data_IF_805448417384
#
_entry.id   IF_805448417384
#
_cell.length_a   1.000
_cell.length_b   1.000
_cell.length_c   1.000
_cell.angle_alpha   90.00
_cell.angle_beta   90.00
_cell.angle_gamma   90.00
#
_symmetry.space_group_name_H-M   'P 1'
#
loop_
_entity.id
_entity.type
_entity.pdbx_description
1 polymer ?
#
# COMPACT_ATOMS: atom_id res chain seq x y z
N UNK A 1 38.36 4.59 16.60
CA UNK A 1 37.33 3.35 17.03
C UNK A 1 36.96 3.04 15.91
N UNK A 2 36.88 1.84 15.13
CA UNK A 2 36.68 0.95 14.47
C UNK A 2 35.44 2.01 13.44
N UNK A 3 35.81 1.61 12.03
CA UNK A 3 35.10 1.55 10.78
C UNK A 3 33.83 0.89 10.62
N UNK A 4 33.38 0.23 11.68
CA UNK A 4 32.71 -1.11 11.92
C UNK A 4 31.40 -1.06 11.90
N UNK A 5 30.40 -0.05 11.93
CA UNK A 5 28.97 -0.12 12.58
C UNK A 5 28.07 0.10 10.96
N UNK A 6 28.72 0.92 9.92
CA UNK A 6 28.26 1.61 8.57
C UNK A 6 27.95 -0.05 7.71
N UNK A 7 28.27 -0.94 8.52
CA UNK A 7 28.13 -2.68 7.46
C UNK A 7 26.46 -3.25 8.07
N UNK A 8 25.71 -2.24 9.23
CA UNK A 8 24.43 -2.88 10.12
C UNK A 8 23.16 -2.72 9.55
N UNK A 9 23.21 -1.61 8.68
CA UNK A 9 22.21 -1.03 8.31
C UNK A 9 22.14 -1.07 6.28
N UNK A 10 22.95 -1.85 5.35
CA UNK A 10 23.02 -2.12 4.66
C UNK A 10 22.67 -3.31 3.88
N UNK A 11 21.67 -4.49 4.74
CA UNK A 11 20.88 -5.74 4.53
C UNK A 11 19.69 -5.38 4.72
N UNK A 12 18.71 -4.85 3.65
CA UNK A 12 17.89 -6.16 3.36
C UNK A 12 18.16 -5.98 1.33
N UNK A 13 19.26 -6.57 0.94
CA UNK A 13 19.43 -6.72 -0.24
C UNK A 13 19.84 -8.70 0.03
N UNK A 14 19.05 -9.36 0.34
CA UNK A 14 18.97 -10.54 -0.29
C UNK A 14 18.07 -10.35 -0.88
N UNK A 15 18.57 -9.52 -2.35
CA UNK A 15 17.71 -9.79 -3.87
C UNK A 15 19.13 -10.51 -4.63
N UNK A 16 18.60 -11.85 -4.33
CA UNK A 16 19.58 -12.78 -4.76
C UNK A 16 19.04 -14.34 -4.55
N UNK A 17 17.39 -14.43 -4.68
CA UNK A 17 16.65 -15.48 -5.19
C UNK A 17 15.74 -15.11 -6.43
N UNK A 18 16.03 -14.31 -7.57
CA UNK A 18 15.65 -14.46 -8.43
C UNK A 18 16.91 -14.18 -9.91
N UNK A 19 17.79 -14.92 -9.73
CA UNK A 19 18.58 -15.28 -11.46
C UNK A 19 17.86 -16.02 -12.57
N UNK A 20 17.39 -15.04 -12.95
CA UNK A 20 16.67 -15.30 -13.92
C UNK A 20 17.63 -15.84 -15.35
N UNK A 21 18.16 -17.35 -14.79
CA UNK A 21 18.64 -17.94 -15.09
C UNK A 21 17.41 -18.02 -16.92
N UNK A 22 18.72 -17.14 -18.03
CA UNK A 22 17.68 -17.00 -19.35
C UNK A 22 17.24 -18.86 -19.88
N UNK A 23 16.04 -18.97 -19.61
CA UNK A 23 15.16 -20.34 -20.81
C UNK A 23 15.22 -19.67 -21.86
N UNK A 24 16.00 -20.15 -22.74
CA UNK A 24 15.37 -19.64 -24.11
C UNK A 24 14.62 -20.63 -24.99
N UNK A 25 13.55 -20.68 -25.03
CA UNK A 25 12.39 -21.25 -25.90
C UNK A 25 11.20 -20.48 -25.92
N UNK A 26 10.40 -20.51 -27.01
CA UNK A 26 9.26 -19.87 -27.58
C UNK A 26 7.98 -21.03 -26.83
N UNK A 27 7.41 -20.05 -26.35
CA UNK A 27 5.77 -20.77 -25.86
C UNK A 27 5.65 -21.51 -25.04
N UNK A 28 5.77 -21.19 -23.11
CA UNK A 28 5.39 -21.74 -22.53
C UNK A 28 6.22 -21.43 -21.00
N UNK A 29 5.37 -21.27 -19.88
CA UNK A 29 5.23 -20.86 -18.88
C UNK A 29 4.20 -22.01 -18.14
N UNK A 30 4.77 -22.75 -17.54
CA UNK A 30 5.26 -23.36 -16.18
C UNK A 30 6.43 -23.14 -15.43
N UNK A 31 6.65 -22.75 -14.35
CA UNK A 31 7.84 -23.16 -13.27
C UNK A 31 7.21 -23.37 -12.01
N UNK A 32 7.92 -24.24 -11.08
CA UNK A 32 7.55 -24.97 -9.59
C UNK A 32 7.48 -23.61 -8.81
N UNK A 33 7.36 -22.39 -9.24
CA UNK A 33 7.46 -21.11 -8.34
C UNK A 33 5.80 -20.44 -8.97
N UNK A 34 5.55 -20.98 -9.97
CA UNK A 34 4.24 -20.25 -10.73
C UNK A 34 2.96 -20.58 -10.41
N UNK A 35 2.22 -19.89 -9.67
CA UNK A 35 0.33 -20.92 -9.01
C UNK A 35 -0.54 -21.25 -10.22
N UNK A 36 0.20 -21.89 -11.76
CA UNK A 36 -0.38 -22.35 -12.96
C UNK A 36 -1.44 -21.43 -13.24
N UNK A 37 -1.01 -20.11 -13.32
CA UNK A 37 -2.63 -19.12 -13.29
C UNK A 37 -1.90 -19.04 -14.94
N UNK A 38 -2.76 -18.80 -15.80
CA UNK A 38 -2.79 -18.50 -17.45
C UNK A 38 -2.27 -16.88 -17.34
N UNK A 39 -2.80 -16.25 -16.49
CA UNK A 39 -2.51 -14.68 -16.55
C UNK A 39 -1.20 -14.32 -15.55
N UNK A 40 0.25 -14.82 -16.38
CA UNK A 40 1.27 -13.90 -15.50
C UNK A 40 1.96 -13.14 -16.48
N UNK A 41 2.24 -11.75 -15.73
CA UNK A 41 2.38 -10.74 -16.66
C UNK A 41 4.24 -10.51 -16.25
N UNK A 42 5.32 -9.79 -16.34
CA UNK A 42 6.18 -9.27 -15.92
C UNK A 42 6.21 -8.66 -15.05
N UNK A 43 7.04 -8.42 -13.34
CA UNK A 43 6.72 -7.27 -12.67
C UNK A 43 7.66 -6.25 -13.10
N UNK A 44 6.74 -5.05 -14.19
CA UNK A 44 7.45 -4.23 -14.92
C UNK A 44 5.95 -2.96 -15.19
N UNK A 45 6.57 -1.87 -15.39
CA UNK A 45 5.61 -0.76 -15.26
C UNK A 45 4.47 -0.67 -16.36
N UNK A 46 4.87 -1.80 -17.44
CA UNK A 46 3.57 -2.23 -18.56
C UNK A 46 2.32 -3.18 -17.57
N UNK A 47 2.55 -4.08 -16.81
CA UNK A 47 1.59 -4.40 -16.06
C UNK A 47 0.53 -3.69 -14.64
N UNK A 48 1.35 -2.83 -14.85
CA UNK A 48 0.49 -1.73 -13.65
C UNK A 48 -1.23 -1.48 -14.06
N UNK A 49 -1.96 -1.94 -13.31
CA UNK A 49 -2.95 -1.44 -13.35
C UNK A 49 -3.59 0.06 -12.31
N UNK A 50 -3.20 -0.04 -11.32
CA UNK A 50 -3.61 1.07 -10.85
C UNK A 50 -2.17 2.63 -11.00
N UNK A 51 -2.76 3.79 -10.19
CA UNK A 51 -1.93 4.47 -10.13
C UNK A 51 -1.26 4.61 -8.33
N UNK A 52 -0.03 4.79 -8.24
CA UNK A 52 0.55 4.70 -6.91
C UNK A 52 1.30 5.34 -6.51
N UNK A 53 0.93 6.73 -7.38
CA UNK A 53 1.95 7.55 -6.85
C UNK A 53 1.21 8.32 -6.60
N UNK A 54 1.28 9.83 -5.77
CA UNK A 54 0.64 11.03 -5.67
C UNK A 54 1.57 12.07 -4.93
N UNK A 55 1.52 13.82 -5.33
CA UNK A 55 2.28 14.47 -4.76
C UNK A 55 0.79 14.94 -4.18
N UNK A 56 1.45 15.48 -2.30
CA UNK A 56 0.21 15.79 -1.43
C UNK A 56 1.27 17.36 -1.47
N UNK A 57 0.72 18.44 -1.23
CA UNK A 57 0.77 19.88 -0.45
C UNK A 57 -0.13 20.38 0.59
N UNK A 58 0.31 21.12 1.60
CA UNK A 58 -0.79 21.40 2.49
C UNK A 58 -0.17 22.53 3.10
N UNK A 59 -0.76 22.86 4.03
CA UNK A 59 -0.40 24.21 5.23
C UNK A 59 -1.49 24.41 6.13
N UNK A 60 -0.86 25.28 7.14
CA UNK A 60 -1.75 25.11 8.72
C UNK A 60 -1.14 25.84 9.64
N UNK A 61 -1.34 25.46 11.21
CA UNK A 61 -0.84 25.71 11.92
C UNK A 61 0.55 25.00 12.53
N UNK A 62 1.35 25.52 13.26
CA UNK A 62 2.39 24.79 13.84
C UNK A 62 2.71 25.71 15.70
N UNK A 63 2.40 24.30 16.44
CA UNK A 63 2.23 25.01 17.85
C UNK A 63 2.50 24.00 18.97
N UNK A 64 3.71 24.76 19.69
CA UNK A 64 4.44 24.15 20.75
C UNK A 64 3.64 23.83 21.88
N UNK A 65 3.71 22.83 22.41
CA UNK A 65 3.13 22.35 23.63
C UNK A 65 3.66 21.59 24.87
N UNK A 66 4.69 20.75 24.18
CA UNK A 66 5.54 20.22 25.20
C UNK A 66 7.20 20.86 25.73
N UNK A 67 7.06 21.70 25.81
CA UNK A 67 8.47 22.52 26.18
C UNK A 67 8.45 23.95 27.55
N UNK A 68 9.58 24.54 27.43
CA UNK A 68 9.88 25.65 28.55
C UNK A 68 9.14 26.63 27.87
N UNK A 69 9.46 26.93 26.92
CA UNK A 69 8.07 27.93 26.11
C UNK A 69 7.28 27.41 25.53
N UNK A 70 5.84 27.51 25.73
CA UNK A 70 4.65 27.00 24.73
C UNK A 70 3.65 28.30 23.92
N UNK A 71 3.45 27.92 22.79
CA UNK A 71 2.47 28.27 21.98
C UNK A 71 1.03 28.47 23.12
N UNK A 72 0.92 28.05 24.12
CA UNK A 72 -0.53 28.40 24.92
C UNK A 72 -0.05 28.81 26.07
N UNK A 73 0.11 30.59 26.16
CA UNK A 73 0.37 31.33 27.30
C UNK A 73 -0.80 32.36 27.29
N UNK A 74 -0.90 32.77 28.83
CA UNK A 74 -1.87 34.11 29.51
C UNK A 74 -3.15 33.26 28.80
N UNK A 75 -3.71 32.10 28.55
CA UNK A 75 -5.14 31.98 28.24
C UNK A 75 -5.26 32.63 26.76
N UNK A 76 -4.41 32.81 25.84
CA UNK A 76 -4.01 32.88 24.43
C UNK A 76 -2.90 31.97 23.76
N UNK A 77 -3.13 31.96 22.19
CA UNK A 77 -2.62 31.07 21.88
C UNK A 77 -1.75 32.07 20.74
N UNK A 78 -0.52 31.69 20.47
CA UNK A 78 0.53 32.09 19.77
C UNK A 78 1.01 31.64 18.78
N UNK A 79 0.14 31.61 17.49
CA UNK A 79 -0.15 30.85 16.25
C UNK A 79 1.59 30.85 15.55
N UNK A 80 2.12 29.32 15.42
CA UNK A 80 2.95 28.78 14.04
C UNK A 80 2.15 28.77 12.81
N UNK A 81 2.59 28.91 12.16
CA UNK A 81 2.71 28.26 10.81
C UNK A 81 3.35 26.92 10.23
N UNK A 82 3.12 26.32 9.49
CA UNK A 82 3.40 25.30 9.02
C UNK A 82 3.01 25.27 7.26
N UNK A 83 3.42 24.46 6.56
CA UNK A 83 3.78 24.42 4.97
C UNK A 83 4.43 23.36 4.86
N UNK A 84 4.53 21.75 3.91
CA UNK A 84 4.81 20.73 3.19
C UNK A 84 3.92 20.14 1.68
N UNK A 85 5.16 19.54 1.56
CA UNK A 85 5.10 19.09 0.13
C UNK A 85 5.62 17.67 0.32
N UNK A 86 4.93 16.65 -0.03
CA UNK A 86 5.27 15.28 -0.25
C UNK A 86 5.21 14.59 -1.15
N UNK A 87 5.75 13.86 -2.03
CA UNK A 87 6.15 12.94 -2.88
C UNK A 87 5.85 11.45 -2.08
N UNK A 88 4.37 10.76 -2.53
CA UNK A 88 3.80 9.76 -2.08
C UNK A 88 3.56 8.95 -3.01
N UNK A 89 4.14 7.51 -2.21
CA UNK A 89 4.19 6.35 -3.43
C UNK A 89 3.58 5.56 -2.08
N UNK A 90 2.09 4.61 -2.91
CA UNK A 90 1.17 3.70 -2.64
C UNK A 90 1.93 2.26 -2.62
N UNK A 91 2.56 1.30 -1.54
CA UNK A 91 3.01 0.02 -1.76
C UNK A 91 2.20 -0.81 -2.07
N UNK A 92 1.30 -0.75 -0.82
CA UNK A 92 -0.19 -1.58 -1.32
C UNK A 92 -1.68 -1.33 -1.26
N UNK A 93 -2.81 -1.53 -1.35
CA UNK A 93 -3.90 -0.80 -0.62
C UNK A 93 -4.03 -0.21 0.64
N UNK A 94 -3.59 -0.71 1.50
CA UNK A 94 -3.49 -0.29 2.92
C UNK A 94 -2.24 0.28 3.34
N UNK A 95 -0.73 0.15 2.62
CA UNK A 95 0.61 0.62 3.18
C UNK A 95 1.36 1.19 2.14
N UNK A 96 1.84 2.88 2.01
CA UNK A 96 2.45 3.50 1.82
C UNK A 96 3.67 3.94 2.50
N UNK A 97 4.44 4.96 1.47
CA UNK A 97 5.16 5.71 2.01
C UNK A 97 5.74 7.12 1.51
N UNK A 98 6.06 8.01 1.93
CA UNK A 98 6.37 9.35 1.49
C UNK A 98 7.51 10.22 2.09
N UNK A 99 7.97 10.38 0.87
CA UNK A 99 9.22 11.82 1.25
C UNK A 99 8.64 13.09 1.27
N UNK A 100 9.05 13.48 2.08
CA UNK A 100 8.04 14.89 2.82
C UNK A 100 9.38 16.21 2.98
N UNK A 101 9.24 17.38 2.57
CA UNK A 101 9.81 18.44 3.17
C UNK A 101 8.66 19.11 3.64
N UNK A 102 9.06 19.64 4.71
CA UNK A 102 8.26 20.59 5.68
C UNK A 102 8.84 21.61 6.05
N UNK A 103 8.34 22.96 6.41
CA UNK A 103 9.24 24.24 6.91
C UNK A 103 8.23 25.21 7.52
N UNK A 104 8.33 25.68 8.72
CA UNK A 104 7.57 26.73 9.59
C UNK A 104 8.52 27.49 9.98
N UNK A 105 7.40 28.18 10.93
CA UNK A 105 7.74 28.79 12.12
C UNK A 105 6.81 28.49 13.51
N UNK A 106 7.07 27.88 14.62
CA UNK A 106 6.76 28.12 16.20
C UNK A 106 6.89 29.56 16.78
N UNK A 107 5.64 29.89 17.18
CA UNK A 107 5.61 31.00 18.16
C UNK A 107 5.06 30.38 19.25
N UNK A 108 6.26 31.10 20.60
CA UNK A 108 6.08 30.07 22.15
C UNK A 108 6.63 31.27 22.90
N UNK A 109 6.15 31.57 24.18
CA UNK A 109 6.13 33.12 25.46
C UNK A 109 6.12 31.54 26.50
N UNK A 110 6.85 31.81 27.52
CA UNK A 110 6.86 31.47 28.33
C UNK A 110 7.89 33.02 30.10
N UNK A 111 7.80 32.78 31.06
CA UNK A 111 7.84 33.86 32.19
C UNK A 111 8.81 32.93 33.32
N UNK A 112 10.38 33.34 33.27
CA UNK A 112 10.91 32.63 34.04
C UNK A 112 11.27 33.52 35.10
N UNK A 113 10.83 34.83 35.20
CA UNK A 113 11.78 35.44 36.43
C UNK A 113 10.54 37.02 36.09
N UNK A 114 9.86 37.30 36.59
CA UNK A 114 8.77 38.33 37.08
C UNK A 114 9.25 39.77 36.34
N UNK A 115 10.81 39.90 36.70
CA UNK A 115 11.76 41.22 36.64
C UNK A 115 12.25 41.01 35.38
N UNK A 116 12.21 39.94 34.81
CA UNK A 116 12.46 39.96 33.11
C UNK A 116 11.29 40.43 32.27
N UNK A 117 10.42 40.10 32.44
CA UNK A 117 8.86 40.24 31.95
C UNK A 117 8.46 38.52 31.07
N UNK A 118 7.90 39.03 29.91
CA UNK A 118 7.73 37.93 29.51
C UNK A 118 8.65 37.32 28.54
N UNK A 119 9.20 35.80 28.39
CA UNK A 119 9.91 35.66 27.00
C UNK A 119 9.28 35.52 25.97
N UNK A 120 9.90 36.21 24.91
CA UNK A 120 8.78 35.59 23.29
C UNK A 120 9.97 35.20 22.31
N UNK A 121 10.05 33.90 22.29
CA UNK A 121 10.46 33.07 21.57
C UNK A 121 9.80 32.39 20.22
N UNK A 122 10.48 32.67 18.92
CA UNK A 122 9.85 31.71 17.64
C UNK A 122 11.32 30.84 16.98
N UNK A 123 10.67 30.06 16.98
CA UNK A 123 11.94 29.07 16.02
C UNK A 123 11.08 28.52 14.34
N UNK A 124 12.54 29.02 13.60
CA UNK A 124 12.34 28.75 12.15
C UNK A 124 12.62 27.38 11.80
N UNK A 125 11.97 26.25 11.39
CA UNK A 125 12.23 25.10 10.69
C UNK A 125 12.22 24.72 9.96
N UNK A 126 13.00 23.79 9.00
CA UNK A 126 13.07 22.83 7.61
C UNK A 126 13.28 22.03 7.77
N UNK A 127 12.85 20.73 7.81
CA UNK A 127 12.81 19.47 7.84
C UNK A 127 12.24 18.43 6.83
N UNK A 128 13.73 17.86 5.98
CA UNK A 128 13.37 16.75 5.39
C UNK A 128 12.81 15.65 5.78
N UNK A 129 11.98 14.08 5.47
CA UNK A 129 11.68 12.93 6.53
C UNK A 129 11.04 11.98 5.52
N UNK A 130 11.16 10.85 5.72
CA UNK A 130 10.75 10.09 5.49
C UNK A 130 9.25 9.25 6.58
N UNK A 131 8.08 9.02 5.74
CA UNK A 131 6.76 8.58 6.48
C UNK A 131 6.49 7.46 6.08
N UNK A 132 5.91 6.47 6.91
CA UNK A 132 4.95 5.20 6.91
C UNK A 132 3.99 5.95 6.69
N UNK A 133 3.05 5.44 5.57
CA UNK A 133 1.48 5.16 5.74
C UNK A 133 0.99 4.71 5.86
N UNK A 134 -0.10 4.32 6.84
CA UNK A 134 -0.96 3.21 6.83
C UNK A 134 -2.41 3.99 6.73
N UNK A 135 -3.10 3.03 5.80
CA UNK A 135 -5.15 3.89 5.29
C UNK A 135 -5.39 2.76 6.14
N UNK A 136 -5.98 2.84 7.65
CA UNK A 136 -6.72 2.05 8.16
C UNK A 136 -8.39 2.00 7.66
N UNK A 137 -8.74 3.13 6.64
CA UNK A 137 -10.35 2.50 6.62
C UNK A 137 -9.82 1.16 5.76
N UNK A 138 -8.85 1.27 4.89
CA UNK A 138 -8.86 -0.13 4.01
C UNK A 138 -8.20 -1.17 4.93
N UNK A 139 -7.21 -1.16 5.90
CA UNK A 139 -6.81 -2.28 6.63
C UNK A 139 -7.74 -2.93 7.60
N UNK A 140 -8.54 -1.94 8.01
CA UNK A 140 -9.36 -2.23 8.63
C UNK A 140 -11.24 -2.60 8.13
N UNK A 141 -11.32 -2.85 6.75
CA UNK A 141 -12.73 -2.61 6.12
C UNK A 141 -12.98 -4.37 6.28
N UNK A 142 -14.10 -4.62 6.65
CA UNK A 142 -15.24 -5.45 6.43
C UNK A 142 -15.03 -6.19 5.13
N UNK A 143 -14.94 -7.56 5.00
CA UNK A 143 -15.32 -7.85 3.64
C UNK A 143 -16.81 -7.79 3.11
N UNK A 144 -18.17 -7.96 3.87
CA UNK A 144 -19.03 -7.58 3.76
C UNK A 144 -19.82 -6.38 3.69
N UNK A 145 -19.13 -5.08 3.70
CA UNK A 145 -19.08 -4.06 3.37
C UNK A 145 -18.74 -3.50 1.67
N UNK A 146 -19.94 -3.33 1.55
CA UNK A 146 -20.09 -3.04 -0.31
C UNK A 146 -20.07 -1.27 -0.51
N UNK A 147 -20.30 -0.62 0.04
CA UNK A 147 -20.44 0.77 0.27
C UNK A 147 -19.34 1.45 -0.49
N UNK A 148 -19.23 1.91 -1.28
CA UNK A 148 -18.03 2.92 -1.78
C UNK A 148 -17.66 4.13 -0.95
N UNK A 149 -16.37 4.07 -0.39
CA UNK A 149 -16.35 5.10 0.73
C UNK A 149 -15.24 5.93 -0.18
N UNK A 150 -15.79 6.83 0.31
CA UNK A 150 -15.04 8.32 0.17
C UNK A 150 -14.07 8.97 1.24
N UNK A 151 -14.06 8.39 2.39
CA UNK A 151 -13.74 8.95 3.42
C UNK A 151 -12.58 8.25 3.77
N UNK A 152 -10.99 7.90 4.33
CA UNK A 152 -10.09 7.32 4.72
C UNK A 152 -9.52 8.04 5.90
N UNK A 153 -9.39 6.68 6.72
CA UNK A 153 -8.49 7.55 8.37
C UNK A 153 -6.90 7.09 7.80
N UNK A 154 -5.78 7.62 8.01
CA UNK A 154 -4.47 7.50 8.06
C UNK A 154 -3.86 7.72 9.04
N UNK A 155 -2.72 6.66 9.21
CA UNK A 155 -2.23 7.20 10.10
C UNK A 155 -0.43 7.26 9.64
N UNK A 156 0.04 8.15 10.40
CA UNK A 156 1.54 8.67 9.54
C UNK A 156 2.23 8.14 10.80
N UNK A 157 3.47 7.63 10.73
CA UNK A 157 4.53 7.44 11.35
C UNK A 157 5.99 7.54 10.97
N UNK A 158 6.91 8.24 10.92
CA UNK A 158 8.67 8.75 10.70
C UNK A 158 9.37 9.54 11.41
N UNK A 159 10.50 9.77 10.23
CA UNK A 159 12.02 10.14 10.92
C UNK A 159 12.18 11.07 9.88
N UNK A 160 12.85 12.01 10.72
CA UNK A 160 13.73 12.42 9.35
C UNK A 160 15.11 13.77 10.01
N UNK A 161 15.40 14.53 8.98
CA UNK A 161 16.41 15.68 9.27
C UNK A 161 15.74 16.98 9.62
N UNK A 162 16.37 17.38 10.86
CA UNK A 162 15.60 19.00 11.24
C UNK A 162 16.55 20.09 11.48
N UNK A 163 16.74 21.27 10.45
CA UNK A 163 17.26 22.15 10.57
C UNK A 163 16.28 23.50 11.39
N UNK A 164 16.47 24.02 12.03
CA UNK A 164 15.89 25.51 12.38
C UNK A 164 16.87 26.50 13.30
N UNK A 165 16.24 27.65 13.30
CA UNK A 165 17.09 28.82 13.53
C UNK A 165 16.08 29.17 14.96
N UNK A 166 16.35 29.15 16.32
CA UNK A 166 15.20 29.86 17.35
C UNK A 166 15.89 31.24 17.97
N UNK A 167 15.30 31.70 18.05
CA UNK A 167 15.28 33.10 18.56
C UNK A 167 14.62 33.77 20.36
N UNK A 168 15.18 34.22 20.82
CA UNK A 168 14.69 34.27 22.22
C UNK A 168 15.34 35.82 22.41
N UNK A 169 13.68 36.96 22.86
CA UNK A 169 13.88 38.12 23.29
C UNK A 169 13.22 37.95 24.92
N UNK A 170 13.58 38.65 25.88
CA UNK A 170 12.84 39.06 27.00
C UNK A 170 12.76 40.90 27.45
N UNK A 171 12.24 41.40 28.41
CA UNK A 171 12.00 42.32 28.26
C UNK A 171 13.08 43.04 29.55
N UNK A 172 14.50 42.19 29.73
CA UNK A 172 15.62 42.94 30.43
C UNK A 172 16.35 42.50 29.52
N UNK A 173 17.85 41.60 30.16
CA UNK A 173 18.99 41.30 29.41
C UNK A 173 18.95 40.61 28.22
N UNK A 174 17.37 40.40 27.91
CA UNK A 174 17.70 40.44 25.94
C UNK A 174 16.87 41.01 25.12
N UNK A 175 16.98 42.23 25.64
CA UNK A 175 15.93 43.41 24.98
C UNK A 175 17.05 43.92 24.12
N UNK A 176 18.60 43.82 24.23
CA UNK A 176 18.89 44.43 23.12
C UNK A 176 19.99 43.59 22.35
N UNK A 177 20.28 42.08 23.14
CA UNK A 177 20.63 41.63 22.71
C UNK A 177 20.37 40.00 22.64
N UNK A 178 19.39 40.05 21.67
CA UNK A 178 18.54 38.54 21.96
C UNK A 178 19.43 37.01 21.71
N UNK A 179 18.90 36.24 22.01
CA UNK A 179 19.46 34.89 22.25
C UNK A 179 19.08 34.36 21.02
N UNK A 180 20.24 33.70 20.23
CA UNK A 180 19.86 32.64 19.13
C UNK A 180 20.48 31.44 19.10
N UNK A 181 19.47 30.47 18.38
CA UNK A 181 20.06 29.20 18.52
C UNK A 181 20.00 28.74 17.12
N UNK A 182 21.35 28.25 16.03
CA UNK A 182 21.24 27.70 15.11
C UNK A 182 21.49 26.62 15.00
N UNK A 183 20.66 25.87 14.62
CA UNK A 183 21.30 24.19 14.39
C UNK A 183 21.04 23.87 12.57
N UNK A 184 21.88 23.92 12.09
CA UNK A 184 21.94 23.26 10.74
C UNK A 184 21.25 21.53 10.73
N UNK A 185 21.15 21.32 9.45
CA UNK A 185 20.25 20.34 8.87
C UNK A 185 22.01 19.16 8.44
N UNK A 186 21.67 18.31 9.73
CA UNK A 186 23.04 17.21 9.71
C UNK A 186 22.19 16.42 10.14
N UNK A 187 22.93 15.09 10.14
CA UNK A 187 22.25 13.94 10.10
C UNK A 187 22.71 13.42 12.16
N UNK A 188 22.62 14.68 12.82
CA UNK A 188 22.97 14.96 14.04
C UNK A 188 21.52 15.74 14.74
N UNK A 189 20.84 16.15 13.76
CA UNK A 189 19.42 16.75 13.42
C UNK A 189 18.37 15.88 13.56
N UNK A 190 18.12 14.69 14.14
CA UNK A 190 17.39 13.64 14.03
C UNK A 190 16.02 14.19 15.01
N UNK A 191 14.90 13.92 13.97
CA UNK A 191 13.35 14.14 14.60
C UNK A 191 12.58 12.72 14.22
N UNK A 192 11.54 12.70 14.92
CA UNK A 192 10.28 12.01 15.07
C UNK A 192 9.11 12.35 14.90
N UNK A 193 8.95 11.39 13.82
CA UNK A 193 6.79 12.32 13.90
C UNK A 193 6.33 11.58 14.08
N UNK A 194 5.01 11.28 14.00
CA UNK A 194 3.93 10.41 14.21
C UNK A 194 2.33 11.46 14.32
N UNK A 195 1.31 11.24 13.27
CA UNK A 195 0.16 11.54 13.44
C UNK A 195 -0.94 11.03 12.60
N UNK A 196 -1.90 11.58 12.56
CA UNK A 196 -3.03 10.84 12.03
C UNK A 196 -3.63 11.95 10.45
N UNK A 197 -3.95 11.39 9.64
CA UNK A 197 -4.87 12.30 8.78
C UNK A 197 -6.32 12.00 8.04
N UNK A 198 -7.39 12.15 7.86
CA UNK A 198 -8.10 12.41 7.40
C UNK A 198 -8.38 13.01 5.79
N UNK A 199 -8.33 11.50 5.11
CA UNK A 199 -8.54 12.48 3.61
C UNK A 199 -9.97 11.93 3.32
N UNK A 200 -10.45 12.95 1.70
CA UNK A 200 -11.70 13.08 1.21
C UNK A 200 -11.06 12.64 -0.31
N UNK A 201 -12.10 11.85 -0.75
CA UNK A 201 -11.67 11.65 -2.07
C UNK A 201 -12.50 12.42 -2.66
N UNK A 202 -12.25 13.59 -3.65
CA UNK A 202 -13.18 14.95 -4.50
C UNK A 202 -13.00 14.10 -5.69
N UNK A 203 -11.91 13.46 -6.67
CA UNK A 203 -11.75 12.89 -7.57
C UNK A 203 -11.10 12.14 -7.99
N UNK A 204 -10.50 11.58 -9.26
CA UNK A 204 -9.98 10.69 -9.75
C UNK A 204 -8.95 11.19 -9.60
N UNK A 205 -8.47 12.70 -9.57
CA UNK A 205 -7.07 13.04 -10.12
C UNK A 205 -6.88 13.84 -8.30
N UNK A 206 -7.88 14.19 -7.67
CA UNK A 206 -7.10 15.07 -6.43
C UNK A 206 -7.90 14.31 -5.18
N UNK A 207 -7.47 14.74 -4.17
CA UNK A 207 -8.05 14.41 -2.50
C UNK A 207 -7.88 15.73 -1.91
N UNK A 208 -8.97 15.69 -0.64
CA UNK A 208 -8.30 16.69 0.14
C UNK A 208 -7.75 16.12 1.26
N UNK A 209 -7.03 16.69 2.31
CA UNK A 209 -6.48 15.91 3.37
C UNK A 209 -6.40 16.82 4.86
N UNK A 210 -7.21 16.62 5.97
CA UNK A 210 -6.95 16.95 7.26
C UNK A 210 -6.02 16.07 7.76
N UNK A 211 -4.81 16.79 8.34
CA UNK A 211 -3.88 15.98 8.98
C UNK A 211 -3.05 16.83 9.78
N UNK A 212 -2.89 15.62 11.12
CA UNK A 212 -2.72 16.13 12.30
C UNK A 212 -1.31 15.55 12.72
N UNK A 213 -0.17 15.89 12.78
CA UNK A 213 1.39 15.55 13.54
C UNK A 213 1.79 16.15 14.42
N UNK A 214 2.32 15.44 15.29
CA UNK A 214 3.05 15.46 16.76
C UNK A 214 4.44 15.36 16.04
N UNK A 215 5.30 16.64 16.42
CA UNK A 215 6.60 16.43 15.95
C UNK A 215 7.81 16.33 17.43
N UNK A 216 8.61 15.48 16.99
CA UNK A 216 9.74 15.12 18.76
C UNK A 216 10.74 15.33 18.09
N UNK A 217 11.04 16.80 18.14
CA UNK A 217 12.21 17.43 17.42
C UNK A 217 13.92 16.73 17.83
N UNK A 218 13.52 15.96 19.75
CA UNK A 218 14.86 15.39 20.09
C UNK A 218 15.66 16.79 20.82
N UNK A 219 15.46 17.59 20.70
CA UNK A 219 16.09 18.71 20.98
C UNK A 219 15.64 19.94 22.11
N UNK A 220 16.29 19.59 23.13
CA UNK A 220 15.71 20.87 24.30
C UNK A 220 15.93 22.65 24.24
N UNK A 221 16.66 22.46 22.74
CA UNK A 221 16.96 23.92 22.29
C UNK A 221 15.74 24.45 21.61
N UNK A 222 15.25 23.44 20.77
CA UNK A 222 14.06 23.82 19.64
C UNK A 222 13.14 24.87 20.39
N UNK A 223 12.74 25.08 21.43
CA UNK A 223 11.89 26.58 21.38
C UNK A 223 12.29 28.01 22.03
N UNK A 224 13.87 27.65 21.64
CA UNK A 224 14.45 29.27 22.16
C UNK A 224 15.03 29.05 23.55
N UNK A 225 14.93 28.38 24.06
CA UNK A 225 15.63 28.54 25.47
C UNK A 225 16.60 28.91 25.81
N UNK A 226 17.39 28.19 25.07
CA UNK A 226 19.19 28.47 25.04
C UNK A 226 19.68 27.09 25.21
N UNK A 227 21.12 27.41 25.15
CA UNK A 227 21.71 26.42 25.23
C UNK A 227 21.81 25.34 26.35
N UNK A 228 21.62 23.80 26.35
CA UNK A 228 22.04 22.76 27.04
C UNK A 228 23.27 22.61 27.47
N UNK A 229 24.23 23.19 28.66
CA UNK A 229 25.49 23.15 28.71
C UNK A 229 25.82 21.81 29.36
N UNK A 230 25.82 20.80 29.14
CA UNK A 230 26.12 19.43 30.10
C UNK A 230 26.86 19.04 30.37
N UNK A 231 28.08 20.30 30.73
CA UNK A 231 29.31 20.07 30.98
C UNK A 231 29.67 20.92 32.60
N UNK A 232 29.28 21.79 33.01
CA UNK A 232 29.45 22.53 34.06
C UNK A 232 27.84 23.15 34.80
N UNK A 233 28.09 22.24 36.06
CA UNK A 233 27.02 22.14 37.62
C UNK A 233 27.30 23.20 38.12
N UNK A 234 28.38 24.56 37.90
CA UNK A 234 28.90 25.62 39.02
C UNK A 234 28.68 26.97 38.34
N UNK A 235 27.57 27.59 38.18
CA UNK A 235 26.90 29.00 38.13
C UNK A 235 26.77 29.46 36.35
N UNK A 236 25.71 28.69 36.12
CA UNK A 236 25.59 29.15 34.73
C UNK A 236 23.86 29.80 35.09
N UNK A 237 23.85 31.53 34.90
CA UNK A 237 22.84 31.90 34.75
C UNK A 237 22.61 32.57 33.62
N UNK A 238 22.86 31.90 32.21
CA UNK A 238 23.23 32.59 31.15
C UNK A 238 21.62 32.40 30.12
N UNK A 239 21.23 30.79 30.18
CA UNK A 239 20.27 30.29 29.80
C UNK A 239 18.78 29.76 30.79
N UNK A 240 18.61 30.39 31.19
CA UNK A 240 17.77 29.56 32.46
C UNK A 240 15.93 29.99 31.48
N UNK A 241 16.01 29.96 30.52
CA UNK A 241 14.45 29.58 29.85
C UNK A 241 14.67 28.37 29.59
N UNK A 242 15.44 27.65 29.37
CA UNK A 242 15.81 26.43 28.94
C UNK A 242 15.76 25.44 29.82
N UNK A 243 15.31 25.78 31.35
CA UNK A 243 15.18 25.16 32.36
C UNK A 243 13.87 25.02 33.24
N UNK A 244 12.70 25.30 32.53
CA UNK A 244 11.47 26.01 33.43
C UNK A 244 11.38 24.42 33.59
N UNK A 245 11.20 23.79 32.44
CA UNK A 245 10.78 22.24 32.55
C UNK A 245 12.05 21.37 32.56
N UNK A 246 11.60 20.03 33.31
CA UNK A 246 13.17 18.84 32.81
C UNK A 246 12.30 18.22 31.70
N UNK A 247 12.50 18.71 30.66
CA UNK A 247 12.49 17.55 29.70
C UNK A 247 13.99 17.48 28.64
N UNK A 248 13.99 16.77 27.85
CA UNK A 248 15.15 16.65 26.55
C UNK A 248 15.16 17.09 25.61
N UNK A 249 14.05 17.50 25.13
CA UNK A 249 13.04 17.52 23.31
C UNK A 249 12.00 18.92 23.78
N UNK A 250 11.85 19.28 22.96
CA UNK A 250 10.87 20.09 22.67
C UNK A 250 9.62 20.21 21.78
N UNK A 251 8.78 19.71 22.08
CA UNK A 251 7.90 19.14 21.05
C UNK A 251 6.85 19.86 20.80
N UNK A 252 6.40 19.77 19.29
CA UNK A 252 5.15 21.03 18.67
C UNK A 252 4.57 19.71 17.85
N UNK A 253 3.10 20.37 18.02
CA UNK A 253 2.05 19.79 16.91
C UNK A 253 1.92 20.14 15.99
N UNK A 254 1.17 19.70 14.72
CA UNK A 254 0.74 20.51 13.77
C UNK A 254 -0.68 20.38 12.61
N UNK A 255 -1.44 21.56 12.91
CA UNK A 255 -2.91 20.48 12.20
C UNK A 255 -2.73 21.72 10.65
N UNK A 256 -2.74 20.29 9.40
CA UNK A 256 -2.52 21.16 8.30
C UNK A 256 -3.81 20.74 7.38
N UNK A 257 -4.00 21.34 6.64
CA UNK A 257 -5.51 21.65 4.96
C UNK A 257 -4.25 21.11 4.22
N UNK A 258 -4.85 20.14 3.29
CA UNK A 258 -4.17 19.60 2.26
C UNK A 258 -4.49 19.26 0.83
N UNK A 259 -3.97 19.59 -0.50
CA UNK A 259 -4.62 18.55 -1.47
C UNK A 259 -3.58 17.59 -2.09
N UNK A 260 -3.98 16.39 -2.17
CA UNK A 260 -3.22 15.53 -2.51
C UNK A 260 -3.76 15.47 -4.38
N UNK A 261 -2.35 15.27 -5.28
CA UNK A 261 -3.09 15.17 -6.67
C UNK A 261 -2.41 13.56 -6.96
N UNK A 262 -3.08 13.10 -7.73
CA UNK A 262 -2.79 11.08 -8.28
C UNK A 262 -2.38 11.25 -9.38
N UNK A 263 -0.77 10.70 -9.72
CA UNK A 263 -0.15 10.66 -10.35
C UNK A 263 -0.44 9.31 -11.36
N UNK A 264 -0.28 9.19 -12.70
CA UNK A 264 -0.34 8.28 -13.59
C UNK A 264 -2.10 8.44 -14.50
N UNK A 265 -1.57 7.05 -15.24
CA UNK A 265 -3.18 7.20 -16.29
C UNK A 265 -4.27 6.19 -15.94
N UNK A 266 -4.03 5.35 -15.23
CA UNK A 266 -4.61 4.43 -14.56
C UNK A 266 -5.82 4.55 -13.80
N UNK A 267 -6.99 4.72 -13.77
CA UNK A 267 -8.17 4.46 -12.46
C UNK A 267 -8.54 2.99 -12.03
N UNK A 268 -8.56 2.90 -10.89
CA UNK A 268 -8.26 3.81 -9.56
C UNK A 268 -6.78 4.13 -9.13
N UNK A 269 -6.60 5.04 -8.39
CA UNK A 269 -5.58 5.19 -7.80
C UNK A 269 -5.40 3.92 -6.56
N UNK A 270 -4.16 3.32 -6.46
CA UNK A 270 -4.22 2.30 -5.14
C UNK A 270 -5.23 2.16 -3.69
N UNK A 271 -4.70 3.47 -3.30
CA UNK A 271 -5.35 3.97 -2.33
C UNK A 271 -6.70 3.87 -1.70
N UNK A 272 -7.59 3.74 -3.07
CA UNK A 272 -8.89 3.89 -2.97
C UNK A 272 -9.38 2.69 -3.81
N UNK A 273 -8.86 1.58 -3.72
CA UNK A 273 -9.12 0.31 -4.25
C UNK A 273 -9.25 -0.43 -2.75
N UNK A 274 -10.26 -1.16 -2.87
CA UNK A 274 -10.70 -2.65 -1.98
C UNK A 274 -10.28 -3.50 -2.68
N UNK A 275 -9.34 -4.81 -2.73
CA UNK A 275 -9.02 -5.50 -3.45
C UNK A 275 -9.75 -7.14 -3.03
N UNK A 276 -10.93 -6.85 -1.50
CA UNK A 276 -11.41 -7.94 -1.34
C UNK A 276 -13.19 -7.85 -1.88
N UNK A 277 -13.01 -6.61 -1.75
CA UNK A 277 -14.47 -6.47 -2.77
C UNK A 277 -14.66 -6.83 -3.89
N UNK A 278 -13.31 -6.54 -4.49
CA UNK A 278 -13.20 -6.92 -6.11
C UNK A 278 -13.17 -8.35 -6.05
N UNK A 279 -12.35 -9.14 -5.51
CA UNK A 279 -12.74 -10.30 -5.43
C UNK A 279 -13.91 -10.99 -5.41
N UNK A 280 -14.88 -10.55 -4.21
CA UNK A 280 -16.00 -11.22 -3.65
C UNK A 280 -16.77 -11.03 -5.31
N UNK A 281 -16.92 -9.84 -5.78
CA UNK A 281 -17.49 -9.30 -7.02
C UNK A 281 -17.29 -10.35 -7.97
N UNK A 282 -15.98 -10.21 -8.37
CA UNK A 282 -15.45 -11.76 -9.66
C UNK A 282 -15.56 -12.70 -9.05
N UNK A 283 -15.90 -13.26 -8.40
CA UNK A 283 -16.21 -14.53 -7.39
C UNK A 283 -17.74 -14.97 -7.81
N UNK A 284 -18.54 -14.00 -7.16
CA UNK A 284 -20.15 -13.89 -7.71
C UNK A 284 -20.79 -13.99 -9.24
N UNK A 285 -19.91 -13.04 -9.67
CA UNK A 285 -20.07 -12.50 -11.40
C UNK A 285 -19.43 -14.62 -12.06
N UNK A 286 -18.60 -15.18 -11.41
CA UNK A 286 -18.15 -16.14 -12.50
C UNK A 286 -18.83 -17.45 -11.64
N UNK A 287 -19.52 -17.05 -10.26
CA UNK A 287 -20.44 -18.12 -10.00
C UNK A 287 -21.80 -18.44 -10.76
N UNK A 288 -22.59 -16.34 -10.98
CA UNK A 288 -23.64 -16.65 -11.99
C UNK A 288 -23.76 -16.81 -13.58
N UNK A 289 -22.10 -17.23 -13.89
CA UNK A 289 -22.11 -17.15 -15.20
C UNK A 289 -22.47 -18.89 -15.39
N UNK A 290 -23.90 -18.92 -16.21
CA UNK A 290 -24.01 -20.13 -16.16
C UNK A 290 -22.87 -20.85 -17.10
N UNK A 291 -22.81 -21.58 -17.37
CA UNK A 291 -21.79 -22.42 -18.47
C UNK A 291 -22.90 -23.36 -19.17
N UNK A 292 -23.49 -22.40 -20.11
CA UNK A 292 -24.11 -22.93 -21.39
C UNK A 292 -23.05 -23.65 -22.25
N UNK A 293 -23.46 -25.34 -21.40
CA UNK A 293 -22.65 -25.97 -21.87
C UNK A 293 -23.58 -25.99 -23.48
N UNK A 294 -23.06 -25.84 -24.39
CA UNK A 294 -23.97 -26.34 -25.93
C UNK A 294 -23.62 -27.93 -26.02
N UNK A 295 -24.43 -28.67 -25.61
CA UNK A 295 -24.46 -30.36 -25.64
C UNK A 295 -25.47 -30.61 -27.33
N UNK A 296 -24.23 -31.02 -27.59
CA UNK A 296 -25.27 -31.97 -29.10
C UNK A 296 -25.35 -30.50 -30.29
N UNK A 297 -24.39 -29.92 -30.48
CA UNK A 297 -24.47 -28.58 -31.48
C UNK A 297 -24.38 -29.34 -32.85
N UNK A 298 -23.94 -30.00 -32.48
CA UNK A 298 -23.75 -31.31 -34.38
C UNK A 298 -25.04 -32.28 -34.54
N UNK A 299 -26.16 -32.00 -33.31
CA UNK A 299 -26.95 -32.82 -33.36
C UNK A 299 -26.97 -34.32 -32.99
N UNK A 300 -27.60 -35.33 -33.78
CA UNK A 300 -27.49 -36.83 -33.86
C UNK A 300 -28.09 -37.13 -35.10
N UNK A 301 -27.22 -37.58 -36.00
CA UNK A 301 -28.11 -37.21 -37.24
C UNK A 301 -28.30 -39.55 -37.99
N UNK A 302 -27.95 -39.71 -36.59
CA UNK A 302 -27.99 -41.15 -37.19
C UNK A 302 -28.92 -42.11 -36.24
N UNK A 303 -29.33 -41.04 -34.92
CA UNK A 303 -30.11 -41.61 -34.51
C UNK A 303 -29.78 -42.94 -32.93
N UNK A 304 -28.54 -42.99 -33.09
CA UNK A 304 -28.32 -43.92 -32.18
C UNK A 304 -28.46 -43.14 -30.62
N UNK A 305 -28.68 -42.25 -30.45
CA UNK A 305 -28.76 -41.48 -28.97
C UNK A 305 -27.18 -40.87 -28.31
N UNK A 306 -26.20 -40.87 -29.35
CA UNK A 306 -24.83 -40.21 -29.00
C UNK A 306 -25.15 -38.95 -30.01
N UNK A 307 -24.21 -37.74 -29.54
CA UNK A 307 -24.29 -36.56 -30.40
C UNK A 307 -23.07 -36.76 -31.04
N UNK A 308 -23.39 -36.31 -32.21
CA UNK A 308 -22.50 -36.24 -33.65
C UNK A 308 -20.98 -35.44 -32.85
N UNK A 309 -21.33 -34.55 -31.82
CA UNK A 309 -20.28 -34.15 -31.48
C UNK A 309 -18.97 -35.10 -30.42
N UNK A 310 -19.83 -36.14 -30.13
CA UNK A 310 -18.87 -36.94 -29.19
C UNK A 310 -19.29 -38.74 -29.84
N UNK A 311 -19.66 -38.71 -30.38
CA UNK A 311 -20.14 -40.14 -31.48
C UNK A 311 -18.50 -40.33 -32.13
N UNK A 312 -18.22 -42.00 -32.40
CA UNK A 312 -16.58 -41.96 -33.55
C UNK A 312 -17.30 -42.87 -34.37
N UNK A 313 -18.57 -42.85 -34.31
CA UNK A 313 -19.32 -43.81 -35.42
C UNK A 313 -20.62 -42.95 -35.98
N UNK A 314 -20.49 -41.81 -36.73
CA UNK A 314 -21.30 -40.97 -36.78
C UNK A 314 -22.77 -41.76 -37.90
N UNK A 315 -22.54 -42.79 -38.46
CA UNK A 315 -22.89 -43.48 -39.33
C UNK A 315 -23.60 -44.72 -38.91
N UNK A 316 -24.02 -45.10 -37.41
CA UNK A 316 -24.46 -46.15 -36.92
C UNK A 316 -26.05 -46.76 -37.34
N UNK A 317 -25.99 -48.32 -37.77
CA UNK A 317 -27.23 -48.32 -38.64
C UNK A 317 -28.59 -48.12 -37.51
N UNK A 318 -29.84 -47.80 -38.31
CA UNK A 318 -30.92 -47.51 -36.96
C UNK A 318 -31.20 -48.48 -36.64
N UNK A 319 -31.50 -49.04 -34.84
CA UNK A 319 -31.83 -50.13 -34.03
C UNK A 319 -30.76 -50.59 -33.88
N UNK A 320 -29.02 -50.59 -34.13
CA UNK A 320 -28.16 -50.99 -33.28
C UNK A 320 -27.79 -50.57 -32.26
N UNK A 321 -27.59 -51.43 -31.07
CA UNK A 321 -27.17 -51.06 -29.60
C UNK A 321 -25.84 -50.64 -30.23
N UNK A 322 -25.55 -49.27 -29.27
CA UNK A 322 -24.01 -48.77 -29.25
C UNK A 322 -23.68 -48.52 -27.84
N UNK A 323 -22.13 -48.47 -27.43
CA UNK A 323 -21.63 -47.80 -26.55
C UNK A 323 -21.39 -46.33 -25.90
N UNK A 324 -20.94 -45.59 -24.85
CA UNK A 324 -21.05 -44.23 -24.71
C UNK A 324 -20.53 -43.37 -25.78
N UNK A 325 -20.06 -44.29 -26.51
CA UNK A 325 -19.21 -43.06 -27.83
C UNK A 325 -19.69 -43.64 -29.48
N UNK A 326 -21.15 -44.10 -28.93
CA UNK A 326 -21.97 -44.16 -30.57
C UNK A 326 -21.12 -45.23 -31.20
N UNK A 327 -20.34 -45.72 -30.91
CA UNK A 327 -19.94 -47.08 -31.74
C UNK A 327 -20.67 -48.37 -31.52
N UNK A 328 -21.31 -48.67 -32.78
CA UNK A 328 -22.06 -50.15 -32.52
C UNK A 328 -21.27 -51.61 -31.76
N UNK A 329 -21.95 -52.04 -31.18
CA UNK A 329 -21.67 -53.15 -30.49
C UNK A 329 -21.57 -54.81 -31.13
N UNK A 330 -20.40 -55.22 -30.90
CA UNK A 330 -19.87 -56.53 -31.39
C UNK A 330 -19.40 -57.24 -30.48
N UNK A 331 -20.07 -57.93 -30.25
CA UNK A 331 -19.83 -58.83 -29.08
C UNK A 331 -18.62 -60.12 -28.70
N UNK A 332 -18.85 -60.14 -29.80
CA UNK A 332 -17.72 -61.92 -30.29
C UNK A 332 -16.67 -60.59 -31.05
N UNK A 333 -16.65 -59.47 -31.66
CA UNK A 333 -15.47 -59.25 -32.32
C UNK A 333 -15.02 -59.60 -33.60
N UNK A 334 -15.99 -60.20 -34.63
CA UNK A 334 -15.75 -61.01 -35.28
C UNK A 334 -16.44 -59.70 -36.56
N UNK A 335 -16.29 -58.51 -36.89
CA UNK A 335 -16.68 -57.88 -36.96
C UNK A 335 -17.85 -57.93 -37.93
N UNK A 336 -18.91 -58.29 -37.38
CA UNK A 336 -20.14 -58.03 -37.66
C UNK A 336 -21.27 -57.93 -36.07
N UNK A 337 -21.45 -56.63 -36.42
CA UNK A 337 -22.17 -55.86 -35.25
C UNK A 337 -23.84 -56.92 -34.74
N UNK A 338 -23.63 -56.38 -33.47
CA UNK A 338 -24.72 -57.59 -32.90
C UNK A 338 -26.42 -57.00 -33.83
N UNK A 339 -26.23 -56.16 -34.42
CA UNK A 339 -27.20 -55.97 -34.86
C UNK A 339 -27.66 -56.98 -36.26
N UNK A 340 -26.83 -57.41 -36.43
CA UNK A 340 -26.89 -57.80 -38.11
C UNK A 340 -26.17 -59.57 -37.98
N UNK A 341 -25.96 -59.73 -36.72
CA UNK A 341 -25.29 -61.23 -35.78
C UNK A 341 -26.11 -61.89 -35.18
N UNK A 342 -26.12 -63.24 -36.00
CA UNK A 342 -27.44 -64.30 -35.28
C UNK A 342 -27.02 -65.17 -34.32
N UNK A 343 -25.43 -65.14 -34.54
CA UNK A 343 -24.51 -65.55 -33.46
C UNK A 343 -23.98 -64.60 -32.16
N UNK A 344 -24.58 -63.99 -31.77
CA UNK A 344 -23.72 -62.43 -31.14
C UNK A 344 -22.61 -62.63 -30.10
N UNK A 345 -22.67 -64.28 -29.76
CA UNK A 345 -21.31 -64.00 -28.53
C UNK A 345 -20.77 -65.36 -29.03
N UNK A 346 -20.76 -65.89 -30.45
CA UNK A 346 -19.85 -66.59 -31.14
C UNK A 346 -19.15 -66.48 -32.40
N UNK A 347 -17.92 -66.46 -32.54
CA UNK A 347 -17.57 -65.61 -33.53
C UNK A 347 -17.59 -66.52 -35.10
N UNK A 348 -18.09 -65.68 -35.88
CA UNK A 348 -18.55 -66.52 -37.68
C UNK A 348 -17.75 -65.70 -38.44
N UNK A 349 -18.11 -66.17 -40.00
CA UNK A 349 -17.67 -64.96 -41.04
C UNK A 349 -19.17 -64.35 -41.24
N UNK A 350 -18.56 -63.41 -42.00
CA UNK A 350 -19.59 -62.17 -42.38
C UNK A 350 -20.81 -63.11 -43.51
N UNK A 351 -20.20 -63.88 -44.18
CA UNK A 351 -20.81 -64.71 -44.99
C UNK A 351 -22.00 -65.64 -44.66
N UNK A 352 -22.02 -66.21 -43.18
CA UNK A 352 -22.79 -66.68 -42.66
C UNK A 352 -23.39 -65.59 -41.84
N UNK A 353 -23.74 -64.52 -41.08
CA UNK A 353 -24.73 -63.86 -40.67
C UNK A 353 -23.60 -63.68 -39.14
N UNK A 354 -22.30 -63.57 -39.09
CA UNK A 354 -21.85 -63.63 -37.82
C UNK A 354 -21.72 -65.13 -37.07
N UNK A 355 -22.24 -66.34 -37.67
CA UNK A 355 -22.18 -67.79 -37.26
C UNK A 355 -21.33 -68.28 -37.89
N UNK A 356 -20.77 -69.44 -37.04
CA UNK A 356 -19.71 -70.42 -37.40
C UNK A 356 -20.20 -71.33 -38.68
N UNK A 357 -19.40 -71.73 -39.60
CA UNK A 357 -19.59 -72.44 -40.16
C UNK A 357 -19.99 -73.87 -40.19
N UNK A 358 -18.87 -74.74 -38.71
CA UNK A 358 -19.71 -75.45 -38.67
C UNK A 358 -20.15 -75.78 -36.90
N UNK A 359 -21.34 -76.94 -36.39
CA UNK A 359 -22.03 -76.85 -35.28
C UNK A 359 -21.15 -77.42 -34.03
#
# INVERSE_FOLDING_TARGET
MKLSLLALFALPIAIYSQDNLKVNSNHEYPNTFSSESSDIHKFDNKSRVFNDWSISVGGGTALMQSADLTSFYGNKVNWGWNAYVSLDKQITHSFGVSLQYQQGQTNQKGMYKPSWGVGVAWTKYKQISVLGDINFSNLLRRVDNRSPYRWALHGYAGIGLEGYDAYLKDDSRRWNNPDTVNQNLDIASFFYQGGVGLKYKISKLVDIEARAMYIMTGDDEFDGGGWTTSMLKQDYTDYPYNQIVKNSSDNYFTINLGLTFKLGKHDPHLTWFDPLQNIGYRAMLLSKKSIDLDVCQSGDKDNDSVCDDWDRQLDTPAGARVDGSGVALDMDLDGVIDLYDKCVTVPGLKENDGCPINR
#
